data_IF_418799338132
#
_entry.id   IF_418799338132
#
_cell.length_a   1.000
_cell.length_b   1.000
_cell.length_c   1.000
_cell.angle_alpha   90.00
_cell.angle_beta   90.00
_cell.angle_gamma   90.00
#
_symmetry.space_group_name_H-M   'P 1'
#
loop_
_entity.id
_entity.type
_entity.pdbx_description
1 polymer ?
#
# COMPACT_ATOMS: atom_id res chain seq x y z
N UNK A 1 -22.81 16.38 -8.25
CA UNK A 1 -22.65 14.94 -8.03
C UNK A 1 -21.72 14.19 -9.47
N UNK A 2 -22.36 14.34 -10.82
CA UNK A 2 -21.40 13.69 -12.03
C UNK A 2 -19.96 14.28 -11.68
N UNK A 3 -19.79 15.21 -11.45
CA UNK A 3 -18.35 15.57 -11.75
C UNK A 3 -17.50 14.36 -10.67
N UNK A 4 -18.24 14.68 -9.52
CA UNK A 4 -17.28 13.75 -8.19
C UNK A 4 -17.14 11.82 -9.15
N UNK A 5 -18.46 11.68 -9.77
CA UNK A 5 -18.00 10.02 -10.68
C UNK A 5 -17.56 10.25 -11.28
N UNK A 6 -17.52 11.02 -12.30
CA UNK A 6 -16.91 10.85 -13.38
C UNK A 6 -14.87 10.93 -12.83
N UNK A 7 -14.65 11.89 -12.08
CA UNK A 7 -12.84 11.68 -11.34
C UNK A 7 -13.10 10.88 -10.48
N UNK A 8 -14.15 9.80 -10.17
CA UNK A 8 -13.62 8.45 -9.99
C UNK A 8 -13.55 7.57 -10.22
N UNK A 9 -14.35 7.98 -11.28
CA UNK A 9 -14.34 6.52 -12.34
C UNK A 9 -13.38 6.69 -13.29
N UNK A 10 -12.56 7.77 -13.35
CA UNK A 10 -11.27 8.27 -14.16
C UNK A 10 -10.18 7.35 -13.09
N UNK A 11 -9.90 7.87 -11.97
CA UNK A 11 -8.76 7.20 -11.40
C UNK A 11 -9.01 5.74 -11.14
N UNK A 12 -9.66 5.38 -11.03
CA UNK A 12 -10.18 3.82 -11.44
C UNK A 12 -9.54 3.14 -12.66
N UNK A 13 -9.98 3.88 -13.66
CA UNK A 13 -9.48 3.19 -14.89
C UNK A 13 -7.95 3.60 -14.92
N UNK A 14 -7.69 4.43 -14.43
CA UNK A 14 -5.88 4.51 -14.56
C UNK A 14 -5.12 4.05 -13.97
N UNK A 15 -5.54 3.35 -12.51
CA UNK A 15 -5.09 2.77 -11.73
C UNK A 15 -5.50 1.19 -12.39
N UNK A 16 -6.16 0.53 -12.86
CA UNK A 16 -6.47 -0.24 -13.82
C UNK A 16 -5.33 -0.76 -14.81
N UNK A 17 -5.42 0.21 -15.47
CA UNK A 17 -4.54 0.09 -16.69
C UNK A 17 -3.25 0.31 -16.12
N UNK A 18 -3.07 1.22 -15.44
CA UNK A 18 -1.31 0.61 -14.60
C UNK A 18 -1.27 -0.46 -13.98
N UNK A 19 -1.87 -1.21 -13.51
CA UNK A 19 -2.00 -2.44 -13.12
C UNK A 19 -2.07 -3.47 -14.10
N UNK A 20 -2.43 -3.21 -15.04
CA UNK A 20 -2.60 -4.15 -16.29
C UNK A 20 -1.17 -4.28 -17.14
N UNK A 21 -0.56 -2.70 -16.93
CA UNK A 21 0.58 -2.91 -18.23
C UNK A 21 1.65 -3.41 -17.39
N UNK A 22 1.91 -3.27 -15.88
CA UNK A 22 2.93 -3.72 -15.05
C UNK A 22 2.54 -5.33 -15.36
N UNK A 23 1.93 -5.79 -15.30
CA UNK A 23 1.94 -7.44 -15.27
C UNK A 23 1.72 -7.63 -17.10
N UNK A 24 1.44 -6.24 -17.70
CA UNK A 24 2.21 -7.31 -19.49
C UNK A 24 3.19 -6.53 -19.74
N UNK A 25 3.59 -6.00 -19.30
CA UNK A 25 5.21 -5.66 -18.94
C UNK A 25 6.24 -6.85 -18.04
N UNK A 26 5.78 -6.98 -17.39
CA UNK A 26 6.86 -8.19 -16.65
C UNK A 26 5.96 -9.51 -17.38
N UNK A 27 5.04 -9.86 -18.28
CA UNK A 27 4.95 -10.79 -18.55
C UNK A 27 5.52 -11.16 -20.09
N UNK A 28 6.18 -10.28 -20.83
CA UNK A 28 6.90 -10.69 -21.68
C UNK A 28 7.70 -11.49 -21.90
N UNK A 29 8.61 -10.97 -20.38
CA UNK A 29 9.48 -11.57 -20.12
C UNK A 29 9.22 -13.14 -19.78
N UNK A 30 8.21 -13.65 -19.60
CA UNK A 30 7.70 -14.83 -18.74
C UNK A 30 6.85 -15.76 -20.00
N UNK A 31 6.08 -14.80 -21.13
CA UNK A 31 5.34 -15.77 -21.58
C UNK A 31 3.80 -15.91 -21.61
N UNK A 32 3.65 -14.75 -20.68
CA UNK A 32 2.08 -14.64 -20.20
C UNK A 32 1.33 -14.20 -21.12
N UNK A 33 0.03 -14.54 -21.43
CA UNK A 33 -1.22 -13.84 -22.32
C UNK A 33 -2.17 -13.00 -21.95
N UNK A 34 -2.01 -12.28 -22.57
CA UNK A 34 -3.04 -10.83 -22.20
C UNK A 34 -4.48 -11.25 -21.47
N UNK A 35 -4.62 -12.96 -21.61
CA UNK A 35 -6.17 -13.11 -21.08
C UNK A 35 -5.52 -13.14 -19.46
N UNK A 36 -4.76 -13.79 -19.47
CA UNK A 36 -3.70 -13.57 -17.99
C UNK A 36 -4.48 -12.19 -16.99
N UNK A 37 -3.81 -11.03 -18.03
CA UNK A 37 -3.81 -9.83 -17.45
C UNK A 37 -5.44 -9.29 -17.04
N UNK A 38 -6.31 -9.69 -18.09
CA UNK A 38 -8.11 -9.52 -17.67
C UNK A 38 -8.10 -9.99 -17.01
N UNK A 39 -7.69 -11.69 -16.15
CA UNK A 39 -8.29 -12.03 -15.52
C UNK A 39 -7.87 -11.45 -14.17
N UNK A 40 -6.52 -11.57 -13.93
CA UNK A 40 -5.74 -10.44 -12.81
C UNK A 40 -6.71 -9.47 -12.03
N UNK A 41 -7.73 -8.38 -13.84
CA UNK A 41 -8.08 -7.25 -13.37
C UNK A 41 -9.45 -7.79 -13.12
N UNK A 42 -10.28 -8.59 -13.45
CA UNK A 42 -11.58 -9.13 -12.66
C UNK A 42 -11.34 -9.50 -11.37
N UNK A 43 -10.31 -10.56 -11.05
CA UNK A 43 -10.12 -10.71 -9.69
C UNK A 43 -9.71 -9.56 -8.66
N UNK A 44 -8.92 -8.51 -8.93
CA UNK A 44 -9.07 -7.29 -8.06
C UNK A 44 -9.92 -6.88 -8.13
N UNK A 45 -11.11 -6.63 -9.07
CA UNK A 45 -12.58 -5.90 -8.64
C UNK A 45 -13.28 -6.78 -7.69
N UNK A 46 -13.05 -7.80 -7.34
CA UNK A 46 -13.91 -8.82 -6.66
C UNK A 46 -13.82 -8.34 -5.19
N UNK A 47 -13.00 -8.00 -4.32
CA UNK A 47 -12.60 -7.34 -3.10
C UNK A 47 -12.75 -5.66 -2.94
N UNK A 48 -12.72 -5.13 -3.82
CA UNK A 48 -13.21 -3.92 -3.83
C UNK A 48 -14.39 -3.59 -4.43
N UNK A 49 -15.37 -4.74 -4.82
CA UNK A 49 -16.52 -4.69 -4.72
C UNK A 49 -17.15 -4.80 -3.39
N UNK A 50 -16.52 -6.44 -2.83
CA UNK A 50 -16.89 -6.32 -1.42
C UNK A 50 -16.94 -5.65 -0.27
N UNK A 51 -15.81 -4.85 -0.50
CA UNK A 51 -15.44 -3.54 0.22
C UNK A 51 -16.48 -2.00 0.10
N UNK A 52 -17.09 -2.20 -0.79
CA UNK A 52 -17.98 -0.90 -1.16
C UNK A 52 -19.34 -1.45 -0.66
N UNK A 53 -19.76 -2.69 -0.59
CA UNK A 53 -20.95 -2.99 -0.17
C UNK A 53 -21.10 -2.91 1.22
N UNK A 54 -20.06 -2.60 1.87
CA UNK A 54 -20.11 -2.71 2.83
C UNK A 54 -20.76 -1.18 3.83
N UNK A 55 -20.43 -0.27 2.53
CA UNK A 55 -21.11 0.83 3.11
C UNK A 55 -20.21 2.19 3.68
N UNK A 56 -19.02 2.11 3.97
CA UNK A 56 -17.94 2.20 4.45
C UNK A 56 -17.95 4.22 3.86
N UNK A 57 -17.46 4.65 4.64
CA UNK A 57 -17.36 6.44 4.60
C UNK A 57 -16.36 6.43 3.36
N UNK A 58 -16.55 7.27 2.17
CA UNK A 58 -15.71 7.56 1.41
C UNK A 58 -14.63 8.62 1.60
N UNK A 59 -14.86 9.17 2.66
CA UNK A 59 -13.91 9.59 3.93
C UNK A 59 -12.71 8.60 4.18
N UNK A 60 -13.30 7.37 5.36
CA UNK A 60 -12.61 6.35 5.86
C UNK A 60 -11.87 5.67 5.07
N UNK A 61 -12.52 5.65 3.38
CA UNK A 61 -11.82 4.44 2.34
C UNK A 61 -10.40 5.49 1.64
N UNK A 62 -10.48 6.83 1.55
CA UNK A 62 -9.28 7.61 1.15
C UNK A 62 -8.43 7.85 2.50
N UNK A 63 -8.60 7.61 4.36
CA UNK A 63 -7.55 7.68 4.45
C UNK A 63 -6.92 6.51 4.65
N UNK A 64 -8.07 5.25 4.89
CA UNK A 64 -6.70 4.01 4.33
C UNK A 64 -5.89 4.09 3.30
N UNK A 65 -6.43 4.39 2.08
CA UNK A 65 -5.60 4.63 0.93
C UNK A 65 -4.27 5.60 1.21
N UNK A 66 -4.51 6.35 1.71
CA UNK A 66 -3.60 7.35 2.25
C UNK A 66 -2.70 6.87 3.29
N UNK A 67 -3.11 5.86 4.22
CA UNK A 67 -2.17 5.36 5.11
C UNK A 67 -1.01 4.07 4.43
N UNK A 68 -1.81 3.85 3.28
CA UNK A 68 -1.02 2.58 2.21
C UNK A 68 0.05 3.15 1.69
N UNK A 69 -0.69 4.15 0.82
CA UNK A 69 0.19 5.31 0.24
C UNK A 69 1.52 6.01 1.45
N UNK A 70 1.41 6.39 2.43
CA UNK A 70 2.18 6.84 3.63
C UNK A 70 3.32 5.34 3.71
N UNK A 71 2.78 4.12 4.28
CA UNK A 71 3.61 3.47 4.02
C UNK A 71 4.43 2.33 3.02
N UNK A 72 3.75 2.86 1.53
CA UNK A 72 4.54 2.42 0.62
C UNK A 72 6.22 3.67 -0.47
N UNK A 73 5.31 5.03 -0.17
CA UNK A 73 6.50 5.28 -0.50
C UNK A 73 7.80 5.97 -0.63
N UNK A 74 7.94 5.49 1.06
CA UNK A 74 9.60 5.83 1.10
C UNK A 74 10.36 4.32 0.59
N UNK A 75 10.03 3.37 0.55
CA UNK A 75 10.51 2.24 0.29
C UNK A 75 10.77 2.27 -1.87
N UNK A 76 9.10 2.82 -2.39
CA UNK A 76 9.63 3.28 -3.93
C UNK A 76 10.47 4.66 -4.00
N UNK A 77 10.20 5.60 -3.39
CA UNK A 77 11.57 6.56 -3.47
C UNK A 77 12.75 6.32 -3.45
N UNK A 78 12.92 5.38 -2.52
CA UNK A 78 14.39 4.75 -1.78
C UNK A 78 14.85 3.86 -2.83
N UNK A 79 13.73 2.92 -3.75
CA UNK A 79 14.20 2.15 -4.91
C UNK A 79 14.98 3.00 -6.29
N UNK A 80 15.00 3.99 -6.09
CA UNK A 80 15.97 5.15 -7.08
C UNK A 80 17.34 4.87 -6.23
N UNK A 81 17.74 4.35 -5.62
CA UNK A 81 18.92 4.45 -5.07
C UNK A 81 19.53 3.61 -4.74
N UNK A 82 20.91 3.29 -5.78
CA UNK A 82 21.36 1.95 -6.31
C UNK A 82 22.12 1.33 -5.17
N UNK A 83 21.61 1.00 -3.81
CA UNK A 83 22.07 -0.07 -2.71
C UNK A 83 20.74 -0.67 -2.06
N UNK A 84 19.72 0.12 -3.04
CA UNK A 84 17.94 -0.54 -2.62
C UNK A 84 17.72 -2.13 -3.52
N UNK A 85 18.05 -3.03 -2.78
CA UNK A 85 17.17 -4.50 -3.27
C UNK A 85 16.23 -4.71 -2.97
N UNK A 86 15.38 -5.32 -4.21
CA UNK A 86 13.94 -5.51 -4.07
C UNK A 86 13.37 -6.18 -2.52
N UNK A 87 14.09 -6.74 -1.63
CA UNK A 87 13.79 -7.56 -0.30
C UNK A 87 13.82 -6.34 0.25
N UNK A 88 14.79 -5.23 0.12
CA UNK A 88 14.65 -4.12 0.90
C UNK A 88 13.14 -3.46 0.64
N UNK A 89 12.93 -3.32 -0.33
CA UNK A 89 11.62 -2.54 -0.68
C UNK A 89 10.50 -3.61 -0.11
N UNK A 90 10.53 -4.46 -0.46
CA UNK A 90 9.21 -5.33 0.31
C UNK A 90 8.81 -5.45 1.56
N UNK A 91 10.03 -5.89 2.27
CA UNK A 91 10.75 -4.89 3.89
C UNK A 91 10.21 -4.14 4.51
N UNK A 92 10.51 -3.17 3.83
CA UNK A 92 10.13 -1.79 4.02
C UNK A 92 8.58 -1.55 4.23
N UNK A 93 8.19 -1.60 2.65
CA UNK A 93 6.36 -1.42 3.03
C UNK A 93 5.89 -2.46 3.58
N UNK A 94 6.13 -3.38 4.01
CA UNK A 94 5.24 -4.61 4.60
C UNK A 94 5.59 -3.63 6.36
N UNK A 95 6.39 -3.50 6.45
CA UNK A 95 7.33 -2.95 7.90
C UNK A 95 6.27 -1.34 8.07
N UNK A 96 6.12 -0.91 7.02
CA UNK A 96 5.15 0.59 7.10
C UNK A 96 4.12 0.09 7.47
N UNK A 97 3.73 -0.97 7.00
CA UNK A 97 2.03 -1.30 7.34
C UNK A 97 1.83 -1.57 8.66
N UNK A 98 2.40 -2.48 9.31
CA UNK A 98 2.91 -2.26 10.70
C UNK A 98 3.13 -1.55 11.40
N UNK A 99 3.85 -0.87 11.36
CA UNK A 99 4.06 0.32 11.69
C UNK A 99 3.04 1.45 12.12
N UNK A 100 2.27 1.78 11.04
CA UNK A 100 1.04 2.23 11.05
C UNK A 100 -0.14 1.19 12.38
N UNK A 101 -0.06 0.21 12.86
CA UNK A 101 -0.59 -0.12 14.20
C UNK A 101 -0.24 -0.05 15.06
N UNK A 102 1.54 0.26 15.28
CA UNK A 102 2.46 0.23 16.49
C UNK A 102 1.73 1.66 17.34
N UNK A 103 1.35 2.74 16.79
CA UNK A 103 0.62 3.83 17.64
C UNK A 103 -0.09 3.65 18.19
N UNK A 104 -1.30 3.08 18.27
CA UNK A 104 -2.43 2.03 18.64
C UNK A 104 -2.70 1.29 19.68
N UNK A 105 -1.28 0.37 19.34
CA UNK A 105 -1.10 -0.66 20.33
C UNK A 105 -0.74 -0.38 21.65
N UNK A 106 0.40 0.93 21.34
CA UNK A 106 1.41 1.83 22.48
C UNK A 106 0.71 2.29 23.19
N UNK A 107 -0.86 2.69 22.63
CA UNK A 107 -1.99 3.34 23.56
C UNK A 107 -2.29 2.99 23.97
N UNK A 108 -2.91 1.66 23.91
CA UNK A 108 -4.22 0.69 24.12
C UNK A 108 -3.93 -0.45 24.88
N UNK A 109 -2.34 -1.21 24.31
CA UNK A 109 -1.87 -2.43 24.91
C UNK A 109 -2.74 -3.41 24.43
N UNK A 110 -3.29 -3.43 23.15
CA UNK A 110 -3.58 -4.52 22.28
C UNK A 110 -3.82 -4.23 20.51
N UNK A 111 -3.31 -5.68 19.83
CA UNK A 111 -2.99 -5.21 18.68
C UNK A 111 -4.77 -4.76 17.56
N UNK A 112 -5.61 -5.28 18.57
CA UNK A 112 -6.98 -5.28 18.36
C UNK A 112 -7.58 -3.38 18.16
N UNK A 113 -6.53 -2.62 19.29
CA UNK A 113 -6.97 -1.32 18.94
C UNK A 113 -6.22 -1.35 18.07
N UNK A 114 -4.52 -1.13 17.86
CA UNK A 114 -3.93 -0.77 16.69
C UNK A 114 -4.61 -0.89 15.12
N UNK A 115 -5.41 -1.69 14.82
CA UNK A 115 -5.65 -2.51 13.61
C UNK A 115 -7.12 -1.26 13.76
N UNK A 116 -7.89 -1.00 14.79
CA UNK A 116 -9.56 -0.58 14.53
C UNK A 116 -8.32 1.15 15.03
N UNK A 117 -7.52 1.79 15.20
CA UNK A 117 -6.92 2.91 15.32
C UNK A 117 -6.43 3.21 13.70
N UNK A 118 -5.63 2.52 13.01
CA UNK A 118 -5.37 2.03 11.60
C UNK A 118 -6.32 2.05 10.51
N UNK A 119 -7.48 2.12 11.02
CA UNK A 119 -8.58 1.58 10.13
C UNK A 119 -9.37 2.85 10.10
N UNK A 120 -9.56 4.09 11.06
CA UNK A 120 -9.94 5.48 11.40
C UNK A 120 -11.57 5.60 11.14
N UNK A 121 -12.09 4.70 12.27
CA UNK A 121 -13.60 4.22 12.47
C UNK A 121 -14.54 5.44 12.66
N UNK A 122 -13.78 6.37 13.27
CA UNK A 122 -15.07 7.85 13.05
C UNK A 122 -14.30 8.57 12.02
N UNK A 123 -13.62 8.12 11.12
CA UNK A 123 -13.48 9.17 9.82
C UNK A 123 -12.63 10.39 10.36
N UNK A 124 -11.63 10.01 10.93
CA UNK A 124 -10.98 11.23 11.67
C UNK A 124 -9.98 10.74 11.47
N UNK A 125 -9.32 11.97 11.05
CA UNK A 125 -7.69 11.64 10.37
C UNK A 125 -7.00 11.72 11.90
N UNK A 126 -6.26 10.71 12.08
CA UNK A 126 -4.96 10.50 13.15
C UNK A 126 -3.82 10.58 12.67
N UNK A 127 -3.12 11.52 13.22
CA UNK A 127 -1.38 11.14 12.52
C UNK A 127 -0.74 10.21 12.76
N UNK A 128 -0.79 9.97 14.23
CA UNK A 128 -0.05 8.44 14.93
C UNK A 128 0.39 7.20 13.90
N UNK A 129 -0.95 6.26 12.88
CA UNK A 129 -0.75 5.68 11.89
C UNK A 129 0.08 6.04 10.74
N UNK A 130 -0.17 7.51 10.38
CA UNK A 130 0.80 8.01 9.32
C UNK A 130 2.14 8.29 9.79
N UNK A 131 2.77 8.87 10.93
CA UNK A 131 3.55 8.61 11.34
C UNK A 131 4.34 6.97 11.96
N UNK A 132 3.57 6.78 12.68
CA UNK A 132 4.29 5.12 12.16
C UNK A 132 4.41 4.14 11.18
N UNK A 133 3.72 4.56 10.40
CA UNK A 133 4.21 3.69 8.76
C UNK A 133 5.38 4.87 7.97
N UNK A 134 5.21 5.87 7.93
CA UNK A 134 6.44 6.54 7.80
C UNK A 134 7.75 5.71 8.61
N UNK A 135 7.83 6.35 9.68
CA UNK A 135 8.70 5.77 10.74
C UNK A 135 9.63 4.79 10.41
N UNK A 136 8.30 3.75 10.71
CA UNK A 136 8.82 2.22 10.49
C UNK A 136 9.36 1.95 9.10
N UNK A 137 8.88 2.05 7.96
CA UNK A 137 8.92 2.16 6.38
C UNK A 137 10.58 2.32 6.21
N UNK A 138 10.77 3.41 6.77
CA UNK A 138 12.11 4.30 6.11
C UNK A 138 12.96 3.72 7.11
N UNK A 139 12.91 3.73 8.57
CA UNK A 139 14.01 2.57 8.95
C UNK A 139 13.84 1.32 8.25
N UNK A 140 13.24 0.33 8.26
CA UNK A 140 13.51 -1.11 7.89
C UNK A 140 14.29 -0.83 6.71
N UNK A 141 13.86 -0.55 5.42
CA UNK A 141 14.24 0.72 4.09
C UNK A 141 15.76 0.23 4.38
N UNK A 142 15.79 1.61 5.09
CA UNK A 142 17.27 2.14 4.87
C UNK A 142 18.04 0.53 5.98
N UNK A 143 17.49 0.10 7.01
CA UNK A 143 18.71 -1.04 7.71
C UNK A 143 18.79 -2.46 6.54
N UNK A 144 17.82 -2.70 6.09
CA UNK A 144 17.90 -3.82 4.93
C UNK A 144 18.59 -3.44 3.63
N UNK A 145 18.75 -2.17 3.75
CA UNK A 145 19.56 -1.83 2.29
C UNK A 145 21.26 -1.57 2.28
N UNK A 146 21.62 -1.55 3.71
CA UNK A 146 22.92 -1.31 4.45
C UNK A 146 23.17 -3.02 4.85
N UNK A 147 22.22 -4.01 5.17
CA UNK A 147 22.84 -5.12 5.72
C UNK A 147 23.01 -6.16 4.34
N UNK A 148 22.12 -6.04 3.68
CA UNK A 148 22.41 -6.95 2.12
C UNK A 148 23.87 -7.03 1.58
N UNK A 149 24.03 -5.63 1.42
CA UNK A 149 25.77 -5.44 1.40
C UNK A 149 26.79 -6.36 2.00
N UNK A 150 26.40 -6.74 3.20
CA UNK A 150 27.23 -7.40 4.08
C UNK A 150 27.61 -8.54 4.01
N UNK A 151 26.58 -9.27 3.15
CA UNK A 151 26.66 -10.55 3.21
C UNK A 151 27.41 -10.96 1.83
N UNK A 152 27.64 -10.30 0.52
CA UNK A 152 28.03 -10.03 -0.44
C UNK A 152 29.67 -9.81 -0.86
N UNK A 153 30.49 -9.28 0.53
CA UNK A 153 31.76 -9.45 1.21
C UNK A 153 32.12 -10.66 1.48
#
# INVERSE_FOLDING_TARGET
MVLAVTLVASSVDTLQNGIASLVVARSEQQGVSLVAARWITVVVMIPVVLIALQGLSVLRLFLIADLLCAAIVVPVLLGLWQRMTPMAAIGGGVAGLLGAILPGWLSQGSLMAGILAASFPGSIPTLGPFVGALIASTLTSVLLAFSTRKSEM
#
